data_IF_058823905132
#
_entry.id   IF_058823905132
#
_cell.length_a   1.000
_cell.length_b   1.000
_cell.length_c   1.000
_cell.angle_alpha   90.00
_cell.angle_beta   90.00
_cell.angle_gamma   90.00
#
_symmetry.space_group_name_H-M   'P 1'
#
loop_
_entity.id
_entity.type
_entity.pdbx_description
1 polymer ?
#
# COMPACT_ATOMS: atom_id res chain seq x y z
N UNK A 1 45.22 -57.27 -8.36
CA UNK A 1 44.39 -56.03 -7.72
C UNK A 1 44.69 -55.15 -8.80
N UNK A 2 43.71 -54.28 -9.80
CA UNK A 2 43.55 -53.19 -10.58
C UNK A 2 43.50 -51.94 -9.47
N UNK A 3 44.05 -50.83 -9.69
CA UNK A 3 43.76 -49.11 -8.81
C UNK A 3 42.39 -48.63 -9.61
N UNK A 4 40.82 -48.23 -8.05
CA UNK A 4 40.40 -47.97 -8.04
C UNK A 4 40.44 -46.44 -8.84
N UNK A 5 39.90 -45.65 -9.97
CA UNK A 5 39.82 -44.60 -10.50
C UNK A 5 38.97 -43.71 -9.68
N UNK A 6 39.85 -42.49 -9.15
CA UNK A 6 39.19 -41.68 -8.48
C UNK A 6 38.21 -40.79 -9.47
N UNK A 7 36.79 -41.14 -9.03
CA UNK A 7 35.76 -39.94 -9.54
C UNK A 7 36.31 -38.62 -9.18
N UNK A 8 36.00 -37.97 -10.55
CA UNK A 8 35.80 -36.56 -9.80
C UNK A 8 34.48 -36.16 -9.59
N UNK A 9 34.44 -35.66 -7.90
CA UNK A 9 33.43 -34.75 -8.05
C UNK A 9 33.30 -33.98 -8.97
N UNK A 10 32.01 -34.09 -9.26
CA UNK A 10 31.34 -32.65 -10.24
C UNK A 10 30.81 -31.44 -9.42
N UNK A 11 30.97 -30.12 -9.67
CA UNK A 11 30.48 -28.99 -8.70
C UNK A 11 29.21 -28.72 -9.00
N UNK A 12 28.43 -29.08 -7.82
CA UNK A 12 27.32 -28.98 -7.31
C UNK A 12 26.31 -27.28 -8.08
N UNK A 13 25.77 -27.82 -9.20
CA UNK A 13 25.00 -26.44 -9.59
C UNK A 13 24.47 -25.49 -8.67
N UNK A 14 24.70 -24.55 -8.71
CA UNK A 14 23.79 -23.25 -7.64
C UNK A 14 22.15 -23.52 -8.69
N UNK A 15 21.14 -24.40 -7.47
CA UNK A 15 20.23 -24.46 -8.47
C UNK A 15 19.23 -22.75 -8.31
N UNK A 16 18.78 -22.92 -9.84
CA UNK A 16 18.42 -21.68 -10.27
C UNK A 16 17.04 -21.22 -8.82
N UNK A 17 16.84 -20.20 -8.16
CA UNK A 17 16.05 -19.35 -7.23
C UNK A 17 14.94 -19.88 -7.76
N UNK A 18 13.29 -19.81 -7.87
CA UNK A 18 12.20 -19.87 -7.67
C UNK A 18 11.89 -18.38 -7.88
N UNK A 19 10.71 -17.76 -9.11
CA UNK A 19 10.64 -16.64 -8.96
C UNK A 19 9.61 -15.87 -7.70
N UNK A 20 9.34 -16.72 -6.64
CA UNK A 20 9.27 -15.97 -5.46
C UNK A 20 10.72 -15.75 -4.57
N UNK A 21 11.65 -16.84 -4.63
CA UNK A 21 12.53 -16.96 -3.42
C UNK A 21 13.37 -15.45 -4.33
N UNK A 22 13.25 -15.48 -5.97
CA UNK A 22 14.32 -14.07 -6.56
C UNK A 22 13.90 -12.97 -6.26
N UNK A 23 12.06 -12.93 -6.05
CA UNK A 23 11.74 -11.30 -5.71
C UNK A 23 11.86 -11.55 -3.92
N UNK A 24 11.75 -12.28 -3.17
CA UNK A 24 12.21 -12.04 -1.41
C UNK A 24 13.47 -11.28 -1.46
N UNK A 25 14.45 -12.21 -2.13
CA UNK A 25 15.92 -11.54 -2.14
C UNK A 25 16.15 -10.22 -2.61
N UNK A 26 15.07 -9.69 -3.39
CA UNK A 26 15.36 -8.43 -3.86
C UNK A 26 14.51 -7.08 -3.26
N UNK A 27 13.90 -8.20 -2.47
CA UNK A 27 13.01 -6.77 -1.30
C UNK A 27 13.93 -6.66 -0.31
N UNK A 28 14.54 -8.03 0.25
CA UNK A 28 15.21 -7.94 1.54
C UNK A 28 16.48 -7.32 1.30
N UNK A 29 16.99 -7.38 -0.03
CA UNK A 29 18.15 -6.79 0.13
C UNK A 29 17.96 -5.07 -0.54
N UNK A 30 16.90 -4.48 -0.73
CA UNK A 30 16.38 -3.49 -1.01
C UNK A 30 15.47 -2.80 -0.10
N UNK A 31 15.37 -3.52 1.42
CA UNK A 31 14.88 -3.06 2.55
C UNK A 31 16.54 -2.75 3.36
N UNK A 32 17.25 -3.36 3.05
CA UNK A 32 18.66 -3.04 3.88
C UNK A 32 19.23 -2.05 3.31
N UNK A 33 19.51 -1.77 1.82
CA UNK A 33 20.21 -0.98 1.19
C UNK A 33 19.37 0.84 1.50
N UNK A 34 18.28 0.92 1.81
CA UNK A 34 17.43 1.82 2.31
C UNK A 34 17.22 1.85 3.50
N UNK A 35 17.74 0.93 4.33
CA UNK A 35 18.22 0.73 5.88
C UNK A 35 16.16 0.92 6.16
N UNK A 36 15.01 0.48 5.58
CA UNK A 36 13.78 0.13 5.91
C UNK A 36 14.23 -0.82 7.47
N UNK A 37 12.86 -0.77 8.11
CA UNK A 37 12.63 -1.84 9.06
C UNK A 37 12.07 -2.76 8.68
N UNK A 38 11.25 -2.67 7.16
CA UNK A 38 10.70 -3.89 6.56
C UNK A 38 9.50 -3.61 5.32
N UNK A 39 8.74 -4.55 5.06
CA UNK A 39 7.79 -3.65 3.81
C UNK A 39 6.53 -3.92 4.26
N UNK A 40 5.64 -3.12 3.46
CA UNK A 40 4.07 -3.07 3.65
C UNK A 40 3.60 -3.86 1.95
N UNK A 41 2.78 -4.84 2.16
CA UNK A 41 1.71 -5.70 1.06
C UNK A 41 0.87 -4.88 1.21
N UNK A 42 0.79 -4.39 -0.55
CA UNK A 42 -0.42 -3.52 -1.11
C UNK A 42 -1.27 -4.40 -1.91
N UNK A 43 -0.73 -5.17 -3.01
CA UNK A 43 -1.00 -6.05 -3.85
C UNK A 43 -0.68 -7.35 -3.66
N UNK A 44 -1.68 -8.45 -2.88
CA UNK A 44 -1.07 -9.66 -3.46
C UNK A 44 -1.28 -10.48 -4.18
N UNK A 45 -1.59 -11.64 -4.52
CA UNK A 45 -2.06 -12.81 -5.33
C UNK A 45 -2.78 -13.36 -4.67
N UNK A 46 -3.88 -13.20 -5.91
CA UNK A 46 -5.16 -13.76 -5.71
C UNK A 46 -5.05 -14.94 -6.26
N UNK A 47 -5.94 -15.94 -5.79
CA UNK A 47 -6.07 -17.39 -6.38
C UNK A 47 -7.45 -17.15 -6.81
N UNK A 48 -7.63 -17.32 -8.60
CA UNK A 48 -8.96 -16.98 -9.37
C UNK A 48 -10.09 -18.64 -8.42
N UNK A 49 -9.90 -19.11 -7.40
CA UNK A 49 -10.39 -20.07 -7.15
C UNK A 49 -10.70 -20.63 -5.76
N UNK A 50 -11.16 -18.83 -5.18
CA UNK A 50 -12.24 -19.01 -3.99
C UNK A 50 -13.01 -17.70 -3.73
N UNK A 51 -14.26 -17.62 -4.94
CA UNK A 51 -15.45 -17.23 -5.02
C UNK A 51 -16.27 -18.10 -4.47
N UNK A 52 -16.24 -19.12 -3.84
CA UNK A 52 -17.42 -19.77 -3.24
C UNK A 52 -17.61 -19.92 -1.57
N UNK A 53 -18.76 -18.95 -1.30
CA UNK A 53 -19.41 -19.17 -0.25
C UNK A 53 -19.48 -20.12 0.47
N UNK A 54 -18.58 -19.98 1.63
CA UNK A 54 -18.21 -21.18 2.64
C UNK A 54 -18.10 -20.81 4.21
N UNK A 55 -19.48 -20.39 4.42
CA UNK A 55 -19.96 -20.56 5.62
C UNK A 55 -19.30 -21.88 6.48
N UNK A 56 -18.20 -22.27 6.66
CA UNK A 56 -18.35 -23.14 8.05
C UNK A 56 -17.16 -23.38 8.84
N UNK A 57 -16.82 -23.53 10.18
CA UNK A 57 -15.41 -23.68 10.80
C UNK A 57 -14.67 -24.87 10.62
N UNK A 58 -13.55 -25.01 10.25
CA UNK A 58 -12.48 -26.10 10.53
C UNK A 58 -11.06 -25.46 10.09
N UNK A 59 -10.25 -25.54 11.16
CA UNK A 59 -9.31 -25.08 11.04
C UNK A 59 -8.06 -26.57 10.85
N UNK A 60 -7.65 -26.25 9.57
CA UNK A 60 -7.11 -26.82 8.64
C UNK A 60 -6.39 -25.93 7.67
N UNK A 61 -4.85 -25.61 8.10
CA UNK A 61 -3.95 -25.15 7.37
C UNK A 61 -3.65 -25.46 6.37
N UNK A 62 -4.23 -25.72 5.61
CA UNK A 62 -4.06 -26.06 3.84
C UNK A 62 -2.95 -25.18 3.34
N UNK A 63 -1.70 -25.64 3.33
CA UNK A 63 -0.46 -25.18 3.00
C UNK A 63 -0.67 -25.09 1.34
N UNK A 64 -0.60 -23.85 1.21
CA UNK A 64 -1.39 -23.42 -0.56
C UNK A 64 0.67 -24.21 -1.47
N UNK A 65 0.09 -25.33 -1.66
CA UNK A 65 1.57 -25.86 -2.41
C UNK A 65 1.26 -25.44 -3.85
N UNK A 66 0.74 -24.09 -4.18
CA UNK A 66 0.76 -23.72 -5.42
C UNK A 66 2.22 -22.59 -5.88
N UNK A 67 2.78 -23.48 -6.52
CA UNK A 67 3.90 -22.77 -7.28
C UNK A 67 3.67 -21.55 -7.53
N UNK A 68 3.87 -20.27 -7.15
CA UNK A 68 3.67 -18.94 -8.02
C UNK A 68 4.29 -18.88 -9.21
N UNK A 69 3.34 -18.36 -9.99
CA UNK A 69 4.49 -18.07 -11.36
C UNK A 69 4.72 -16.94 -11.44
N UNK A 70 5.68 -16.60 -12.59
CA UNK A 70 6.44 -15.26 -12.57
C UNK A 70 5.66 -14.13 -12.48
N UNK A 71 4.60 -14.67 -13.70
CA UNK A 71 3.17 -13.20 -13.39
C UNK A 71 2.76 -12.94 -12.03
N UNK A 72 2.52 -14.01 -11.19
CA UNK A 72 2.12 -13.97 -10.33
C UNK A 72 3.06 -13.08 -9.04
N UNK A 73 3.78 -13.31 -9.17
CA UNK A 73 4.84 -12.68 -8.44
C UNK A 73 4.95 -11.11 -8.97
N UNK A 74 5.24 -10.76 -10.11
CA UNK A 74 5.41 -9.55 -10.74
C UNK A 74 3.75 -8.58 -10.39
N UNK A 75 2.80 -9.26 -9.92
CA UNK A 75 1.49 -8.20 -9.05
C UNK A 75 1.99 -7.79 -8.13
N UNK A 76 2.82 -8.66 -7.67
CA UNK A 76 2.92 -7.89 -5.96
C UNK A 76 3.40 -6.72 -6.13
N UNK A 77 2.93 -5.54 -5.42
CA UNK A 77 3.46 -4.63 -4.55
C UNK A 77 3.53 -4.29 -3.14
N UNK A 78 4.90 -3.78 -3.07
CA UNK A 78 5.05 -3.42 -2.12
C UNK A 78 5.49 -1.87 -1.59
N UNK A 79 5.37 -1.45 0.01
CA UNK A 79 5.78 -0.06 -0.07
C UNK A 79 6.86 -0.30 1.28
N UNK A 80 8.40 0.29 1.52
CA UNK A 80 9.28 -0.01 1.85
C UNK A 80 8.68 1.17 3.07
N UNK A 81 9.06 0.43 4.37
CA UNK A 81 8.74 1.25 5.74
C UNK A 81 9.89 1.40 6.55
N UNK A 82 10.07 3.09 6.37
CA UNK A 82 11.08 3.24 7.28
C UNK A 82 10.88 3.67 8.22
N UNK A 83 11.60 4.27 9.34
CA UNK A 83 11.53 4.84 10.40
C UNK A 83 10.43 6.16 10.67
N UNK A 84 10.72 7.09 9.72
CA UNK A 84 9.81 7.95 9.18
C UNK A 84 8.34 7.60 8.93
N UNK A 85 8.19 6.74 8.02
CA UNK A 85 7.05 5.97 7.44
C UNK A 85 6.08 5.80 8.90
N UNK A 86 6.69 4.62 9.09
CA UNK A 86 6.36 4.10 10.60
C UNK A 86 5.51 4.72 11.85
N UNK A 87 6.39 5.89 11.76
CA UNK A 87 6.20 7.05 13.17
C UNK A 87 4.39 8.25 12.11
N UNK A 88 4.65 8.08 10.73
CA UNK A 88 3.53 9.03 9.82
C UNK A 88 2.36 7.96 10.66
N UNK A 89 2.61 6.24 9.91
CA UNK A 89 1.18 5.60 10.19
C UNK A 89 0.78 5.46 11.36
N UNK A 90 1.45 5.81 12.68
CA UNK A 90 0.96 5.92 13.72
C UNK A 90 -0.29 7.14 14.17
N UNK A 91 0.24 8.18 13.91
CA UNK A 91 -0.18 9.45 14.02
C UNK A 91 -1.44 9.80 12.97
N UNK A 92 -1.78 9.10 11.52
CA UNK A 92 -2.25 8.31 10.55
C UNK A 92 -3.83 7.78 10.96
N UNK A 93 -2.97 7.38 11.59
CA UNK A 93 -4.18 5.82 12.06
C UNK A 93 -5.31 6.74 13.54
N UNK A 94 -4.88 7.48 14.47
CA UNK A 94 -5.18 8.26 15.28
C UNK A 94 -5.93 9.35 14.38
N UNK A 95 -5.57 10.05 13.65
CA UNK A 95 -6.39 10.67 12.57
C UNK A 95 -7.78 10.06 12.00
N UNK A 96 -7.62 9.27 11.31
CA UNK A 96 -8.62 8.19 10.57
C UNK A 96 -9.59 7.34 11.54
N UNK A 97 -9.14 7.23 12.74
CA UNK A 97 -9.42 6.91 14.05
C UNK A 97 -10.55 7.97 14.70
N UNK A 98 -10.16 9.04 14.85
CA UNK A 98 -10.65 10.13 15.32
C UNK A 98 -10.20 10.19 17.06
N UNK A 99 -8.97 9.02 17.02
CA UNK A 99 -8.59 8.70 18.44
C UNK A 99 -9.51 7.72 19.17
N UNK A 100 -10.66 7.09 18.45
CA UNK A 100 -11.53 5.70 18.81
C UNK A 100 -10.62 4.35 18.13
N UNK A 101 -11.58 3.73 18.54
CA UNK A 101 -10.87 2.28 18.32
C UNK A 101 -12.55 1.02 18.04
N UNK A 102 -13.53 1.43 18.52
CA UNK A 102 -14.54 0.82 18.51
C UNK A 102 -16.04 0.64 17.70
N UNK A 103 -16.34 2.13 17.55
CA UNK A 103 -17.25 2.23 16.30
C UNK A 103 -17.29 3.36 16.04
N UNK A 104 -17.61 3.68 14.89
CA UNK A 104 -17.38 4.86 14.26
C UNK A 104 -19.08 5.08 13.37
N UNK A 105 -19.47 6.19 13.13
CA UNK A 105 -20.32 6.66 12.52
C UNK A 105 -20.54 8.10 12.15
N UNK A 106 -21.36 8.60 11.49
CA UNK A 106 -21.82 9.90 11.05
C UNK A 106 -20.93 10.97 11.08
N UNK A 107 -20.71 11.15 12.78
CA UNK A 107 -19.69 12.11 13.03
C UNK A 107 -18.33 12.00 12.81
N UNK A 108 -17.83 10.47 13.17
CA UNK A 108 -16.12 10.67 12.70
C UNK A 108 -16.22 10.78 11.54
N UNK A 109 -17.26 10.42 10.24
CA UNK A 109 -16.96 10.43 9.27
C UNK A 109 -16.91 12.15 8.46
N UNK A 110 -17.64 13.27 9.28
CA UNK A 110 -17.45 14.44 9.14
C UNK A 110 -16.23 14.73 9.78
N UNK A 111 -16.14 14.33 10.44
CA UNK A 111 -14.51 14.40 11.22
C UNK A 111 -13.40 14.40 10.61
N UNK A 112 -13.65 13.38 9.69
CA UNK A 112 -11.97 13.18 8.46
C UNK A 112 -12.82 13.86 7.32
N UNK A 113 -14.01 14.59 6.59
CA UNK A 113 -14.44 14.77 5.52
C UNK A 113 -13.90 16.27 5.97
N UNK A 114 -13.78 17.16 6.89
CA UNK A 114 -13.37 18.55 7.19
C UNK A 114 -12.20 18.51 6.92
N UNK A 115 -11.51 17.47 8.20
CA UNK A 115 -10.41 17.21 8.65
C UNK A 115 -9.07 17.03 7.32
N UNK A 116 -9.18 16.37 6.56
CA UNK A 116 -8.83 15.79 6.04
C UNK A 116 -7.82 16.66 4.69
N UNK A 117 -8.79 18.07 4.56
CA UNK A 117 -7.91 19.10 3.56
C UNK A 117 -7.13 19.59 4.67
N UNK A 118 -6.68 19.80 5.66
CA UNK A 118 -5.75 20.65 6.71
C UNK A 118 -4.82 19.05 7.08
N UNK A 119 -5.23 18.18 6.94
CA UNK A 119 -3.88 16.99 7.33
C UNK A 119 -3.17 17.12 5.72
N UNK A 120 -3.85 17.08 4.16
CA UNK A 120 -2.85 16.94 3.39
C UNK A 120 -2.31 18.38 3.42
N UNK A 121 -2.52 19.54 3.32
CA UNK A 121 -1.94 20.94 3.92
C UNK A 121 -1.06 20.60 4.90
N UNK A 122 -0.57 20.11 6.18
CA UNK A 122 -0.10 20.15 7.03
C UNK A 122 1.23 19.20 6.69
N UNK A 123 1.06 18.00 5.77
CA UNK A 123 1.78 16.79 5.34
C UNK A 123 2.69 18.00 4.39
N UNK A 124 2.06 18.28 3.13
CA UNK A 124 2.69 19.26 2.18
C UNK A 124 3.45 20.59 2.96
N UNK A 125 3.39 20.87 3.79
CA UNK A 125 4.11 21.74 4.67
C UNK A 125 5.13 21.38 5.38
N UNK A 126 5.59 20.29 5.21
CA UNK A 126 6.64 19.84 6.05
C UNK A 126 8.08 19.80 4.94
N UNK A 127 9.29 19.95 5.40
CA UNK A 127 10.32 20.81 4.99
C UNK A 127 11.07 20.06 4.25
N UNK A 128 11.36 18.90 3.66
CA UNK A 128 11.72 18.15 2.75
C UNK A 128 10.59 17.45 2.29
N UNK A 129 11.16 16.81 1.29
CA UNK A 129 9.91 16.11 0.12
C UNK A 129 9.69 14.77 0.65
N UNK A 130 10.83 13.96 1.23
CA UNK A 130 10.76 13.01 1.55
C UNK A 130 9.81 12.97 2.71
N UNK A 131 10.25 13.96 3.63
CA UNK A 131 8.71 13.91 4.78
C UNK A 131 7.76 13.99 4.12
N UNK A 132 7.37 14.94 3.29
CA UNK A 132 5.98 15.05 2.84
C UNK A 132 5.52 14.01 2.20
N UNK A 133 6.28 13.52 1.34
CA UNK A 133 5.81 11.62 0.93
C UNK A 133 5.39 11.12 2.13
N UNK A 134 6.61 10.81 3.17
CA UNK A 134 5.96 9.63 4.20
C UNK A 134 4.22 9.71 4.70
N UNK A 135 4.29 11.31 4.96
CA UNK A 135 3.07 11.67 5.76
C UNK A 135 2.00 12.02 4.86
N UNK A 136 1.95 11.86 3.99
CA UNK A 136 0.96 11.85 2.79
C UNK A 136 0.68 10.33 2.64
N UNK A 137 1.97 9.07 2.27
CA UNK A 137 1.43 8.06 2.24
C UNK A 137 0.96 7.95 3.27
N UNK A 138 1.53 7.86 4.80
CA UNK A 138 0.82 7.11 6.04
C UNK A 138 -0.89 7.47 5.98
N UNK A 139 -1.24 9.05 5.61
CA UNK A 139 -2.17 9.79 6.01
C UNK A 139 -3.83 8.32 4.63
N UNK A 140 -3.10 8.71 3.16
CA UNK A 140 -3.89 8.19 2.56
C UNK A 140 -3.77 6.63 2.76
N UNK A 141 -2.98 5.75 3.68
CA UNK A 141 -3.39 4.25 3.80
C UNK A 141 -4.13 4.46 4.88
N UNK A 142 -3.89 5.26 5.78
CA UNK A 142 -4.72 5.03 7.22
C UNK A 142 -6.33 5.40 6.97
N UNK A 143 -6.95 6.42 5.58
CA UNK A 143 -8.15 6.92 5.62
C UNK A 143 -8.79 5.78 4.54
N UNK A 144 -7.71 5.40 3.93
CA UNK A 144 -8.25 3.87 2.98
C UNK A 144 -8.91 2.72 3.69
N UNK A 145 -7.72 2.44 4.86
CA UNK A 145 -8.14 1.29 6.09
C UNK A 145 -9.33 1.57 6.56
N UNK A 146 -9.60 3.08 7.26
CA UNK A 146 -10.98 3.09 7.61
C UNK A 146 -11.62 4.25 7.03
N UNK A 147 -12.10 3.17 5.80
CA UNK A 147 -13.32 3.96 5.08
C UNK A 147 -14.52 4.40 5.15
N UNK A 148 -15.13 4.27 6.28
CA UNK A 148 -16.68 4.40 7.12
C UNK A 148 -16.63 6.39 6.93
N UNK A 149 -15.80 7.44 6.58
CA UNK A 149 -15.82 8.31 6.39
C UNK A 149 -16.20 8.65 4.96
N UNK A 150 -16.19 7.96 3.99
CA UNK A 150 -16.73 7.62 2.65
C UNK A 150 -18.09 7.58 2.47
N UNK A 151 -18.55 6.49 3.17
CA UNK A 151 -20.21 6.01 3.17
C UNK A 151 -20.81 6.70 4.13
N UNK A 152 -20.29 6.75 5.35
CA UNK A 152 -21.02 7.12 6.74
C UNK A 152 -20.75 8.76 7.10
N UNK A 153 -21.57 9.49 6.36
CA UNK A 153 -21.29 10.98 6.73
C UNK A 153 -22.47 12.02 5.79
N UNK A 154 -22.24 12.82 6.34
CA UNK A 154 -22.98 14.08 5.84
C UNK A 154 -22.59 15.02 5.11
N UNK A 155 -21.34 14.37 4.67
CA UNK A 155 -20.85 16.06 3.72
C UNK A 155 -20.53 15.34 2.14
N UNK A 156 -21.66 14.24 1.52
CA UNK A 156 -21.74 13.93 -0.03
C UNK A 156 -22.70 14.93 -0.59
N UNK A 157 -23.12 15.80 -0.27
CA UNK A 157 -23.52 16.59 -1.51
C UNK A 157 -22.22 17.55 -2.37
N UNK A 158 -22.27 17.96 -3.70
CA UNK A 158 -22.06 18.57 -4.55
C UNK A 158 -21.04 19.40 -4.03
N UNK A 159 -19.94 19.87 -4.35
CA UNK A 159 -19.34 20.69 -3.82
C UNK A 159 -19.02 20.93 -2.23
N UNK A 160 -18.86 19.83 -1.77
CA UNK A 160 -19.19 20.30 0.04
C UNK A 160 -17.81 19.34 0.18
N UNK A 161 -17.71 18.95 1.74
CA UNK A 161 -16.38 18.61 2.52
C UNK A 161 -15.73 17.64 1.87
N UNK A 162 -16.54 16.88 1.70
CA UNK A 162 -16.10 15.29 1.05
C UNK A 162 -15.86 15.32 -0.66
N UNK A 163 -16.25 16.15 -1.39
CA UNK A 163 -15.28 16.23 -2.72
C UNK A 163 -14.68 16.98 -2.16
N UNK A 164 -14.14 17.84 -1.78
CA UNK A 164 -13.43 19.02 -1.55
C UNK A 164 -12.06 18.25 -1.03
N UNK A 165 -12.27 17.33 0.03
CA UNK A 165 -11.14 16.75 0.64
C UNK A 165 -10.64 15.53 -0.60
N UNK A 166 -11.13 14.67 -1.54
CA UNK A 166 -10.97 14.03 -2.34
C UNK A 166 -10.17 14.88 -3.44
N UNK A 167 -10.51 15.64 -4.26
CA UNK A 167 -9.82 16.71 -4.75
C UNK A 167 -8.35 17.53 -4.26
N UNK A 168 -8.51 17.80 -2.84
CA UNK A 168 -6.96 17.94 -2.41
C UNK A 168 -6.57 17.59 -1.83
N UNK A 169 -6.77 15.89 -1.71
CA UNK A 169 -5.89 14.63 -1.87
C UNK A 169 -5.07 14.28 -3.16
N UNK A 170 -6.24 14.10 -4.23
CA UNK A 170 -5.77 14.24 -5.43
C UNK A 170 -4.59 14.92 -6.23
N UNK A 171 -5.10 16.16 -5.64
CA UNK A 171 -3.85 17.63 -6.41
C UNK A 171 -2.76 17.45 -5.85
N UNK A 172 -2.55 16.49 -4.18
CA UNK A 172 -1.47 16.54 -3.26
C UNK A 172 -0.41 15.47 -3.91
N UNK A 173 -1.24 14.51 -4.22
CA UNK A 173 -0.77 13.41 -5.21
C UNK A 173 0.19 13.46 -6.60
N UNK A 174 -1.05 14.34 -7.25
CA UNK A 174 -0.37 14.23 -8.94
C UNK A 174 0.68 15.31 -8.85
N UNK A 175 0.54 16.41 -8.11
CA UNK A 175 1.91 17.43 -7.86
C UNK A 175 3.16 16.64 -7.16
N UNK A 176 3.11 15.90 -5.98
CA UNK A 176 4.24 15.16 -5.82
C UNK A 176 4.63 14.10 -6.31
N UNK A 177 4.15 13.60 -7.11
CA UNK A 177 4.46 12.02 -7.95
C UNK A 177 5.12 12.79 -9.56
N UNK A 178 4.78 14.05 -9.46
CA UNK A 178 5.70 14.56 -10.69
C UNK A 178 7.39 14.57 -10.40
N UNK A 179 7.67 14.85 -9.00
CA UNK A 179 9.04 14.63 -8.44
C UNK A 179 9.55 13.18 -9.07
N UNK A 180 10.96 13.21 -8.85
CA UNK A 180 11.70 11.96 -9.13
C UNK A 180 11.45 11.13 -7.70
N UNK A 181 11.78 9.59 -8.00
CA UNK A 181 11.88 8.79 -6.89
C UNK A 181 13.07 9.51 -6.05
N UNK A 182 14.26 9.69 -6.30
CA UNK A 182 15.39 10.24 -5.61
C UNK A 182 15.10 11.68 -5.18
N UNK A 183 14.06 12.73 -5.75
CA UNK A 183 13.88 13.60 -4.64
C UNK A 183 12.60 13.27 -3.78
N UNK A 184 11.93 12.27 -3.77
CA UNK A 184 10.82 11.65 -2.94
C UNK A 184 11.68 10.61 -1.90
N UNK A 185 12.61 10.27 -1.68
CA UNK A 185 13.19 9.52 -0.75
C UNK A 185 13.08 8.12 -1.52
N UNK A 186 11.88 7.96 -2.12
CA UNK A 186 11.75 6.36 -2.87
C UNK A 186 12.32 5.40 -3.31
N UNK A 187 12.34 4.34 -3.20
CA UNK A 187 12.90 3.30 -4.36
C UNK A 187 11.70 3.11 -5.60
N UNK A 188 12.34 3.13 -6.80
CA UNK A 188 11.79 2.43 -8.19
C UNK A 188 11.28 0.90 -8.51
N UNK A 189 11.67 0.43 -7.43
CA UNK A 189 10.78 -1.12 -7.78
C UNK A 189 9.83 -1.58 -7.10
N UNK A 190 10.06 -0.74 -5.53
CA UNK A 190 8.89 -1.81 -4.80
C UNK A 190 8.08 -0.26 -4.42
N UNK A 191 8.87 0.88 -3.63
CA UNK A 191 7.75 1.97 -2.83
C UNK A 191 7.36 2.92 -3.78
N UNK A 192 7.68 2.95 -5.25
CA UNK A 192 7.28 3.80 -6.17
C UNK A 192 6.01 2.93 -6.68
N UNK A 193 5.90 2.03 -7.29
CA UNK A 193 5.07 1.03 -7.99
C UNK A 193 3.77 0.82 -6.94
N UNK A 194 4.18 0.15 -5.60
CA UNK A 194 3.60 0.27 -4.07
C UNK A 194 2.37 1.46 -3.74
N UNK A 195 2.89 2.73 -4.84
CA UNK A 195 2.26 3.51 -3.86
C UNK A 195 0.87 4.30 -5.66
N UNK A 196 1.47 4.11 -6.66
CA UNK A 196 0.45 3.82 -7.59
C UNK A 196 -0.20 3.32 -7.39
N UNK A 197 -0.09 1.84 -7.22
CA UNK A 197 -1.10 0.62 -6.82
C UNK A 197 -2.06 0.99 -5.53
N UNK A 198 -1.43 1.12 -4.14
CA UNK A 198 -2.42 2.26 -3.39
C UNK A 198 -3.21 3.41 -3.92
N UNK A 199 -3.16 3.85 -4.66
CA UNK A 199 -3.71 5.18 -4.76
C UNK A 199 -4.64 4.24 -6.87
N UNK A 200 -4.46 3.50 -7.08
CA UNK A 200 -5.32 2.98 -8.17
C UNK A 200 -6.20 2.22 -7.11
N UNK A 201 -6.34 1.54 -6.02
CA UNK A 201 -7.21 0.85 -4.98
C UNK A 201 -8.11 1.82 -4.59
N UNK A 202 -7.06 2.57 -4.20
CA UNK A 202 -7.74 3.69 -3.61
C UNK A 202 -9.32 4.85 -4.45
N UNK A 203 -8.73 4.80 -5.90
CA UNK A 203 -9.72 5.50 -6.99
C UNK A 203 -10.90 4.24 -7.35
N UNK A 204 -10.61 3.26 -7.20
CA UNK A 204 -11.39 2.07 -7.49
C UNK A 204 -12.81 1.88 -6.17
N UNK A 205 -12.20 2.01 -5.11
CA UNK A 205 -12.74 2.34 -3.88
C UNK A 205 -13.70 3.53 -4.15
N UNK A 206 -13.08 4.44 -4.44
CA UNK A 206 -14.24 5.64 -4.58
C UNK A 206 -15.16 5.61 -5.79
N UNK A 207 -14.85 4.89 -6.70
CA UNK A 207 -16.00 4.79 -7.93
C UNK A 207 -16.78 3.54 -7.12
N UNK A 208 -16.42 2.67 -6.57
CA UNK A 208 -17.69 1.63 -5.99
C UNK A 208 -18.25 2.36 -4.88
N UNK A 209 -18.06 3.62 -3.88
CA UNK A 209 -18.48 4.34 -2.94
C UNK A 209 -20.08 5.08 -3.91
N UNK A 210 -21.26 4.82 -3.22
CA UNK A 210 -22.26 5.73 -4.25
C UNK A 210 -21.75 7.58 -3.51
N UNK A 211 -21.62 7.62 -2.49
CA UNK A 211 -21.38 8.82 -2.55
C UNK A 211 -20.21 9.98 -2.92
N UNK A 212 -19.46 9.10 -3.61
CA UNK A 212 -18.05 9.41 -4.14
C UNK A 212 -18.02 9.20 -5.72
N UNK A 213 -18.68 8.37 -6.28
CA UNK A 213 -18.72 7.60 -7.40
C UNK A 213 -18.98 8.88 -8.44
N UNK A 214 -19.60 10.07 -8.40
CA UNK A 214 -19.29 10.83 -9.52
C UNK A 214 -18.14 11.90 -9.35
N UNK A 215 -17.26 11.61 -8.13
CA UNK A 215 -16.26 12.65 -8.45
C UNK A 215 -14.52 11.65 -9.19
N UNK A 216 -13.98 12.50 -10.30
CA UNK A 216 -13.12 12.00 -10.55
C UNK A 216 -11.61 12.10 -9.74
N UNK A 217 -11.01 11.14 -8.86
CA UNK A 217 -10.05 11.06 -8.25
C UNK A 217 -8.78 11.47 -8.86
N UNK A 218 -8.58 12.12 -9.51
CA UNK A 218 -7.22 13.03 -10.53
C UNK A 218 -5.81 13.17 -10.05
N UNK A 219 -5.52 12.12 -9.68
CA UNK A 219 -4.26 11.75 -8.89
C UNK A 219 -2.93 11.39 -9.69
N UNK A 220 -3.27 11.26 -11.23
CA UNK A 220 -2.49 10.91 -12.36
C UNK A 220 -1.82 12.28 -13.12
N UNK A 221 -0.74 12.71 -13.33
CA UNK A 221 -0.77 14.00 -14.05
C UNK A 221 -1.50 13.94 -16.14
#
# INVERSE_FOLDING_TARGET
>A
MPPLKKQKASPAGTAALTPKDAYIARLEKTIDEYRCKGSMLIVCVHNHEHDEEDDDDDDEEEHDTKEYTAEDISRLRHILINDSRDKALKKAQKFATCGSSMMFGTSEGNQICIGLPREVKKALKLKTLPERFDTLFALTYAIKEYDFWMNDNECWESGAELETAMKVLAKAWRDLLKRSDAELGIDAEFTRPGIEALLEQLEDDFKGCEPTAEFDFKWRA
#
